data_IF_510878762449
#
_entry.id   IF_510878762449
#
_cell.length_a   1.000
_cell.length_b   1.000
_cell.length_c   1.000
_cell.angle_alpha   90.00
_cell.angle_beta   90.00
_cell.angle_gamma   90.00
#
_symmetry.space_group_name_H-M   'P 1'
#
loop_
_entity.id
_entity.type
_entity.pdbx_description
1 polymer ?
#
# COMPACT_ATOMS: atom_id res chain seq x y z
N UNK A 1 -0.56 2.45 14.93
CA UNK A 1 -0.94 3.17 14.25
C UNK A 1 -0.23 2.01 12.70
N UNK A 2 1.09 1.73 12.70
CA UNK A 2 1.84 1.13 11.54
C UNK A 2 0.95 0.00 11.05
N UNK A 3 0.44 -1.05 11.46
CA UNK A 3 -0.05 -2.11 11.16
C UNK A 3 -1.58 -1.28 10.21
N UNK A 4 -2.26 -0.77 10.87
CA UNK A 4 -3.30 0.02 9.64
C UNK A 4 -2.83 0.69 8.36
N UNK A 5 -1.67 1.46 8.59
CA UNK A 5 -0.99 1.98 7.13
C UNK A 5 -0.40 1.10 6.25
N UNK A 6 0.33 -0.29 6.46
CA UNK A 6 0.25 -1.54 6.23
C UNK A 6 -0.55 -2.27 5.72
N UNK A 7 -1.78 -2.69 6.19
CA UNK A 7 -3.08 -2.78 5.73
C UNK A 7 -3.46 -2.50 4.31
N UNK A 8 -4.07 -1.13 4.79
CA UNK A 8 -4.65 -0.15 4.29
C UNK A 8 -3.82 0.12 2.99
N UNK A 9 -2.54 0.40 3.23
CA UNK A 9 -1.30 0.85 1.59
C UNK A 9 -1.34 -0.65 0.95
N UNK A 10 -1.36 -1.76 1.54
CA UNK A 10 -1.95 -3.01 0.42
C UNK A 10 -2.77 -2.91 -0.49
N UNK A 11 -4.06 -2.89 0.60
CA UNK A 11 -5.50 -2.72 -0.37
C UNK A 11 -5.17 -1.75 -1.26
N UNK A 12 -4.63 -0.59 -1.14
CA UNK A 12 -4.18 0.29 -1.86
C UNK A 12 -3.46 -0.16 -3.40
N UNK A 13 -2.15 -0.75 -2.66
CA UNK A 13 -1.38 -0.73 -3.93
C UNK A 13 -1.67 -1.91 -4.60
N UNK A 14 -2.36 -3.72 -4.09
CA UNK A 14 -3.34 -4.19 -4.61
C UNK A 14 -4.05 -3.81 -6.00
N UNK A 15 -4.81 -2.89 -5.40
CA UNK A 15 -5.66 -2.35 -6.39
C UNK A 15 -5.39 -1.67 -7.40
N UNK A 16 -4.14 -0.59 -7.64
CA UNK A 16 -3.70 0.19 -8.10
C UNK A 16 -3.08 -0.60 -9.02
N UNK A 17 -2.15 -1.73 -8.64
CA UNK A 17 -1.51 -2.33 -9.81
C UNK A 17 -1.79 -3.29 -10.32
N UNK A 18 -3.28 -4.24 -9.93
CA UNK A 18 -3.71 -4.52 -10.92
C UNK A 18 -4.43 -3.98 -12.19
N UNK A 19 -5.64 -2.69 -11.57
CA UNK A 19 -5.74 -1.69 -12.31
C UNK A 19 -4.69 -1.13 -13.26
N UNK A 20 -4.02 -1.15 -13.38
CA UNK A 20 -2.65 -0.06 -14.25
C UNK A 20 -2.00 -1.20 -15.04
N UNK A 21 -2.34 -2.67 -15.11
CA UNK A 21 -1.88 -3.56 -15.71
C UNK A 21 -2.62 -4.29 -16.59
N UNK A 22 -4.15 -3.63 -16.08
CA UNK A 22 -5.56 -4.10 -16.82
C UNK A 22 -5.53 -3.13 -17.89
N UNK A 23 -5.53 -1.76 -17.45
CA UNK A 23 -5.21 -0.17 -18.73
C UNK A 23 -4.14 -0.25 -19.13
N UNK A 24 -3.17 -0.95 -19.64
CA UNK A 24 -2.17 -0.92 -20.09
C UNK A 24 -1.37 -2.12 -20.87
N UNK A 25 -2.66 -2.74 -21.18
CA UNK A 25 -1.97 -4.05 -21.66
C UNK A 25 -1.99 -4.09 -23.00
N UNK A 26 -1.02 -4.98 -23.87
CA UNK A 26 -1.18 -4.36 -25.39
C UNK A 26 -2.31 -5.27 -25.84
N UNK A 27 -2.91 -4.76 -27.12
CA UNK A 27 -3.17 -5.70 -28.09
C UNK A 27 -2.75 -7.05 -28.61
N UNK A 28 -2.76 -8.05 -28.20
CA UNK A 28 -1.81 -9.06 -28.32
C UNK A 28 -3.14 -10.22 -29.04
N UNK A 29 -4.35 -10.08 -29.38
CA UNK A 29 -5.41 -11.11 -29.87
C UNK A 29 -6.57 -9.66 -30.12
N UNK A 30 -7.47 -10.44 -31.11
CA UNK A 30 -8.73 -9.57 -31.74
C UNK A 30 -9.88 -9.84 -31.30
N UNK A 31 -9.78 -10.31 -29.48
CA UNK A 31 -10.94 -10.75 -28.90
C UNK A 31 -10.78 -9.17 -28.08
N UNK A 32 -12.60 -8.86 -27.92
CA UNK A 32 -13.26 -7.96 -27.20
C UNK A 32 -12.55 -8.10 -25.45
N UNK A 33 -12.76 -9.70 -25.19
CA UNK A 33 -11.98 -10.03 -24.12
C UNK A 33 -10.99 -10.84 -24.17
N UNK A 34 -9.81 -9.41 -23.59
CA UNK A 34 -8.28 -9.61 -23.81
C UNK A 34 -7.67 -11.17 -22.83
N UNK A 35 -8.54 -11.66 -21.77
CA UNK A 35 -8.11 -12.80 -20.96
C UNK A 35 -7.67 -13.93 -21.95
N UNK A 36 -8.25 -14.22 -23.28
CA UNK A 36 -7.74 -15.05 -23.83
C UNK A 36 -6.13 -14.86 -25.46
N UNK A 37 -5.94 -13.79 -24.90
CA UNK A 37 -4.67 -13.43 -25.27
C UNK A 37 -3.45 -13.70 -24.77
N UNK A 38 -3.45 -14.11 -23.32
CA UNK A 38 -2.05 -14.63 -23.04
C UNK A 38 -1.81 -15.51 -22.73
N UNK A 39 -0.46 -15.93 -22.71
CA UNK A 39 0.22 -16.88 -22.63
C UNK A 39 1.21 -17.29 -21.74
N UNK A 40 1.04 -17.91 -20.46
CA UNK A 40 2.07 -18.34 -19.91
C UNK A 40 3.85 -18.55 -19.97
N UNK A 41 3.65 -18.70 -21.40
CA UNK A 41 5.02 -19.12 -21.99
C UNK A 41 5.55 -18.32 -22.65
N UNK A 42 4.90 -17.12 -22.82
CA UNK A 42 5.66 -15.99 -23.54
C UNK A 42 6.50 -15.41 -23.02
N UNK A 43 7.78 -14.65 -23.93
CA UNK A 43 8.39 -14.26 -23.69
C UNK A 43 8.71 -12.24 -23.21
N UNK A 44 7.59 -12.11 -23.75
CA UNK A 44 7.15 -10.39 -24.18
C UNK A 44 6.29 -10.35 -22.68
N UNK A 45 6.27 -8.97 -22.11
CA UNK A 45 5.57 -8.49 -21.07
C UNK A 45 4.00 -7.96 -22.10
N UNK A 46 2.87 -8.37 -20.91
CA UNK A 46 1.47 -8.36 -21.25
C UNK A 46 1.19 -7.15 -21.47
N UNK A 47 1.92 -6.11 -20.53
CA UNK A 47 1.53 -4.42 -20.60
C UNK A 47 2.71 -3.40 -20.74
N UNK A 48 2.40 -2.55 -21.08
CA UNK A 48 3.80 -1.24 -21.10
C UNK A 48 3.70 -0.81 -19.79
N UNK A 49 4.98 -1.00 -19.59
CA UNK A 49 5.38 -0.41 -18.27
C UNK A 49 5.92 1.25 -18.86
N UNK A 50 6.64 1.74 -19.56
CA UNK A 50 6.76 2.55 -20.46
C UNK A 50 5.37 3.73 -19.96
N UNK A 51 4.37 3.21 -20.39
CA UNK A 51 3.24 4.19 -20.42
C UNK A 51 2.32 3.93 -19.45
N UNK A 52 2.53 2.82 -18.42
CA UNK A 52 2.00 3.16 -16.65
C UNK A 52 3.31 4.07 -16.39
N UNK A 53 4.29 4.11 -16.46
CA UNK A 53 5.30 4.68 -15.87
C UNK A 53 5.38 6.28 -16.24
N UNK A 54 4.47 6.72 -17.22
CA UNK A 54 4.12 8.08 -17.94
C UNK A 54 3.23 8.62 -17.21
N UNK A 55 1.67 7.96 -17.20
CA UNK A 55 0.45 7.95 -16.93
C UNK A 55 0.96 8.23 -15.29
N UNK A 56 1.33 7.50 -14.36
CA UNK A 56 1.38 7.83 -13.15
C UNK A 56 2.32 8.96 -12.90
N UNK A 57 3.10 9.16 -13.19
CA UNK A 57 4.24 10.47 -13.56
C UNK A 57 3.89 11.85 -13.87
N UNK A 58 2.64 12.01 -14.69
CA UNK A 58 1.69 13.18 -14.74
C UNK A 58 0.81 13.32 -13.63
N UNK A 59 -0.41 12.16 -13.50
CA UNK A 59 -1.26 11.83 -12.61
C UNK A 59 -0.63 12.23 -11.02
N UNK A 60 0.29 11.27 -10.70
CA UNK A 60 1.03 11.71 -9.24
C UNK A 60 2.01 12.46 -8.85
N UNK A 61 3.14 12.75 -9.96
CA UNK A 61 4.38 13.40 -9.75
C UNK A 61 5.35 12.38 -9.69
N UNK A 62 5.06 11.02 -9.36
CA UNK A 62 6.30 9.77 -8.93
C UNK A 62 5.63 8.65 -8.92
N UNK A 63 6.49 7.68 -9.96
CA UNK A 63 5.98 6.23 -10.48
C UNK A 63 6.70 5.49 -9.99
N UNK A 64 6.69 4.13 -10.18
CA UNK A 64 8.13 2.69 -10.29
C UNK A 64 8.41 2.84 -11.88
N UNK A 65 9.46 3.00 -11.77
CA UNK A 65 10.16 2.62 -13.52
C UNK A 65 10.96 1.21 -13.41
N UNK A 66 10.68 0.45 -11.88
CA UNK A 66 11.55 -0.73 -12.09
C UNK A 66 11.01 -2.10 -11.59
N UNK A 67 10.52 -3.12 -12.02
CA UNK A 67 9.15 -4.27 -11.80
C UNK A 67 9.33 -4.92 -10.64
N UNK A 68 10.59 -5.38 -10.60
CA UNK A 68 11.39 -6.31 -9.46
C UNK A 68 11.20 -4.94 -8.33
N UNK A 69 11.53 -3.75 -7.80
CA UNK A 69 11.54 -2.96 -7.27
C UNK A 69 9.56 -2.80 -6.29
N UNK A 70 8.94 -2.80 -7.50
CA UNK A 70 7.48 -2.13 -7.38
C UNK A 70 7.07 -4.12 -7.04
N UNK A 71 7.18 -4.96 -6.71
CA UNK A 71 7.07 -5.94 -6.38
C UNK A 71 7.23 -6.09 -5.01
N UNK A 72 8.79 -6.12 -4.46
CA UNK A 72 9.13 -6.05 -3.69
C UNK A 72 8.57 -4.88 -2.53
N UNK A 73 8.39 -3.97 -3.07
CA UNK A 73 7.98 -3.27 -2.35
C UNK A 73 6.37 -3.38 -1.80
N UNK A 74 5.34 -4.18 -2.85
CA UNK A 74 4.12 -4.26 -2.16
C UNK A 74 4.70 -5.71 -1.33
N UNK A 75 5.28 -6.71 -1.38
CA UNK A 75 5.44 -7.54 -0.31
C UNK A 75 5.83 -7.07 0.85
N UNK A 76 7.03 -5.71 0.81
CA UNK A 76 7.03 -5.24 1.80
C UNK A 76 6.10 -4.20 2.99
N UNK A 77 5.09 -3.72 2.69
CA UNK A 77 4.40 -2.83 2.86
C UNK A 77 3.63 -3.54 3.62
N UNK A 78 3.36 -4.66 3.08
CA UNK A 78 1.96 -5.89 3.72
C UNK A 78 2.76 -6.46 5.46
N UNK A 79 4.05 -7.16 4.64
CA UNK A 79 4.51 -7.73 6.17
C UNK A 79 5.18 -7.03 6.58
N UNK A 80 5.68 -5.75 6.87
CA UNK A 80 5.75 -4.51 7.97
C UNK A 80 4.86 -4.53 8.72
N UNK A 81 3.50 -3.76 7.79
CA UNK A 81 2.44 -3.59 8.58
C UNK A 81 1.93 -4.56 9.51
N UNK A 82 2.20 -5.97 9.49
CA UNK A 82 1.84 -6.77 10.34
C UNK A 82 2.49 -7.27 11.17
N UNK A 83 4.37 -7.21 11.42
CA UNK A 83 4.90 -7.01 12.20
C UNK A 83 4.87 -6.20 12.82
N UNK A 84 4.97 -4.68 12.89
CA UNK A 84 4.86 -4.17 13.39
C UNK A 84 3.09 -3.98 14.18
N UNK A 85 2.15 -4.55 14.16
CA UNK A 85 0.94 -5.02 14.68
C UNK A 85 1.20 -5.99 15.94
N UNK A 86 2.00 -6.53 15.63
CA UNK A 86 2.53 -8.23 16.16
C UNK A 86 3.36 -7.33 17.30
N UNK A 87 4.50 -6.64 17.42
CA UNK A 87 5.41 -5.86 18.53
C UNK A 87 4.25 -5.24 19.21
N UNK A 88 3.24 -4.37 18.97
CA UNK A 88 2.86 -4.06 19.36
C UNK A 88 1.80 -4.92 20.76
N UNK A 89 1.00 -5.90 19.96
CA UNK A 89 -0.01 -6.91 20.54
C UNK A 89 1.10 -7.76 21.82
N UNK A 90 2.30 -7.51 21.54
CA UNK A 90 3.44 -8.35 22.75
C UNK A 90 3.79 -7.46 24.15
N UNK A 91 3.90 -6.04 23.42
CA UNK A 91 3.53 -5.15 24.59
C UNK A 91 2.55 -5.27 25.59
N UNK A 92 1.06 -4.81 24.88
CA UNK A 92 -0.44 -4.76 25.51
C UNK A 92 -0.32 -6.47 26.12
N UNK A 93 0.02 -7.47 25.73
CA UNK A 93 0.55 -8.78 27.05
C UNK A 93 1.71 -8.46 28.28
N UNK A 94 1.94 -7.39 28.43
CA UNK A 94 2.91 -6.88 29.61
C UNK A 94 1.85 -5.58 30.07
N UNK A 95 1.23 -5.43 29.77
CA UNK A 95 0.26 -4.01 29.99
C UNK A 95 1.31 -2.80 29.32
N UNK A 96 2.47 -3.45 28.66
CA UNK A 96 3.25 -1.92 28.56
C UNK A 96 2.25 -1.06 26.88
N UNK A 97 1.65 0.04 27.73
CA UNK A 97 0.06 0.63 26.83
C UNK A 97 1.12 2.12 26.60
N UNK A 98 0.85 2.36 25.41
CA UNK A 98 0.47 3.90 25.01
C UNK A 98 -0.87 4.58 25.43
N UNK A 99 -1.10 4.51 26.11
CA UNK A 99 -2.61 4.89 26.92
C UNK A 99 -2.52 6.17 26.86
N UNK A 100 -1.82 7.02 27.69
CA UNK A 100 -1.84 8.88 27.96
C UNK A 100 -0.94 9.29 27.64
N UNK A 101 -1.31 10.61 27.12
CA UNK A 101 0.22 11.80 26.91
C UNK A 101 -0.57 12.36 28.42
N UNK A 102 0.86 12.24 28.98
CA UNK A 102 0.87 12.69 30.28
C UNK A 102 1.03 14.45 30.52
N UNK A 103 1.32 15.15 29.10
CA UNK A 103 1.12 16.54 28.89
C UNK A 103 -0.28 17.08 28.89
N UNK A 104 -0.79 15.74 28.10
CA UNK A 104 -2.69 16.39 28.05
C UNK A 104 -3.10 16.39 29.06
N UNK A 105 -2.90 14.83 30.46
CA UNK A 105 -3.05 14.48 31.34
C UNK A 105 -3.21 16.35 32.41
N UNK A 106 -2.11 16.18 32.65
CA UNK A 106 -1.77 17.46 33.69
C UNK A 106 -2.33 18.96 32.75
N UNK A 107 -2.39 19.02 31.54
CA UNK A 107 -3.38 20.15 31.24
C UNK A 107 -4.69 20.36 31.25
N UNK A 108 -5.26 19.25 31.51
CA UNK A 108 -6.82 18.52 31.55
C UNK A 108 -7.20 18.70 32.96
N UNK A 109 -6.11 18.65 33.87
CA UNK A 109 -6.07 18.53 35.11
C UNK A 109 -6.13 19.74 35.58
N UNK A 110 -5.12 20.50 35.14
CA UNK A 110 -5.47 22.47 35.68
C UNK A 110 -6.42 23.06 35.30
N UNK A 111 -7.09 22.68 33.67
CA UNK A 111 -8.02 23.46 33.31
C UNK A 111 -9.16 22.64 32.81
N UNK A 112 -10.51 22.92 33.95
CA UNK A 112 -11.52 21.84 32.90
C UNK A 112 -11.88 22.19 32.27
N UNK A 113 -11.87 23.45 31.23
CA UNK A 113 -12.34 23.43 29.77
C UNK A 113 -11.61 23.33 28.85
N UNK A 114 -10.12 22.78 28.91
CA UNK A 114 -9.65 22.02 28.16
C UNK A 114 -9.91 21.11 27.93
N UNK A 115 -10.32 20.29 26.10
CA UNK A 115 -10.89 19.31 25.98
C UNK A 115 -10.05 19.11 24.42
N UNK A 116 -9.41 17.76 24.54
CA UNK A 116 -8.97 16.89 22.81
C UNK A 116 -10.03 15.78 22.47
N UNK A 117 -9.97 15.75 21.48
CA UNK A 117 -10.56 14.02 20.31
C UNK A 117 -9.60 12.92 20.98
#
# INVERSE_FOLDING_TARGET
>A
MMGVFGVLGTALLCSIHGATIENTLFEDGDGANTFGAFNPTQAEETYSMVNANRFWSQVFGVTFSNKHWLHLFMLFVKVTGLWMSALRVVGLALNLCSYDFISQEIRTAEDPEFETF
#
